data_IF_688726730099
#
_entry.id   IF_688726730099
#
_cell.length_a   1.000
_cell.length_b   1.000
_cell.length_c   1.000
_cell.angle_alpha   90.00
_cell.angle_beta   90.00
_cell.angle_gamma   90.00
#
_symmetry.space_group_name_H-M   'P 1'
#
loop_
_entity.id
_entity.type
_entity.pdbx_description
1 polymer ?
#
# COMPACT_ATOMS: atom_id res chain seq x y z
N UNK A 1 -24.43 -8.59 -15.71
CA UNK A 1 -22.83 -9.12 -15.19
C UNK A 1 -22.43 -8.38 -13.92
N UNK A 2 -23.20 -8.77 -12.88
CA UNK A 2 -22.78 -7.75 -11.52
C UNK A 2 -21.94 -9.30 -10.61
N UNK A 3 -20.79 -9.42 -11.36
CA UNK A 3 -19.86 -9.99 -10.40
C UNK A 3 -18.97 -8.92 -9.21
N UNK A 4 -19.57 -9.18 -8.27
CA UNK A 4 -18.53 -8.47 -7.01
C UNK A 4 -17.22 -8.59 -6.86
N UNK A 5 -16.99 -7.26 -7.56
CA UNK A 5 -14.89 -7.56 -7.15
C UNK A 5 -15.37 -7.05 -5.87
N UNK A 6 -14.60 -8.03 -4.97
CA UNK A 6 -14.50 -8.09 -3.94
C UNK A 6 -12.76 -7.13 -3.71
N UNK A 7 -13.39 -5.81 -2.78
CA UNK A 7 -12.17 -4.83 -2.87
C UNK A 7 -11.15 -5.20 -2.33
N UNK A 8 -9.69 -4.85 -2.80
CA UNK A 8 -8.93 -5.15 -2.15
C UNK A 8 -8.64 -4.32 -0.71
N UNK A 9 -8.38 -4.86 0.52
CA UNK A 9 -8.92 -4.23 1.46
C UNK A 9 -7.20 -4.01 2.21
N UNK A 10 -6.50 -4.08 1.42
CA UNK A 10 -5.02 -3.37 1.64
C UNK A 10 -5.60 -1.63 1.50
N UNK A 11 -4.35 -1.32 3.33
CA UNK A 11 -4.65 0.26 2.96
C UNK A 11 -2.82 0.98 2.50
N UNK A 12 -3.14 2.05 2.55
CA UNK A 12 -1.11 2.65 2.44
C UNK A 12 -1.66 3.91 3.35
N UNK A 13 -0.65 3.88 4.42
CA UNK A 13 -0.52 5.02 5.33
C UNK A 13 1.22 5.33 4.73
N UNK A 14 0.93 7.26 4.98
CA UNK A 14 2.39 7.54 4.48
C UNK A 14 2.38 8.55 5.72
N UNK A 15 3.76 8.66 6.26
CA UNK A 15 4.08 9.12 7.20
C UNK A 15 5.50 9.78 7.42
N UNK A 16 5.13 11.19 7.90
CA UNK A 16 6.43 12.09 8.56
C UNK A 16 7.09 12.38 9.86
N UNK A 17 8.01 11.31 10.08
CA UNK A 17 8.26 10.94 11.93
C UNK A 17 10.14 12.25 11.54
N UNK A 18 10.49 11.80 12.54
CA UNK A 18 12.23 12.01 12.85
C UNK A 18 13.03 11.35 12.34
N UNK A 19 12.75 10.29 11.25
CA UNK A 19 13.67 9.77 10.64
C UNK A 19 13.22 9.42 9.24
N UNK A 20 12.34 10.79 8.75
CA UNK A 20 12.23 11.26 7.47
C UNK A 20 11.17 10.49 6.83
N UNK A 21 10.69 11.00 5.91
CA UNK A 21 9.46 10.03 5.02
C UNK A 21 9.38 8.48 5.21
N UNK A 22 8.45 7.98 5.19
CA UNK A 22 8.09 6.40 4.99
C UNK A 22 6.57 6.39 4.58
N UNK A 23 6.02 5.14 4.04
CA UNK A 23 5.00 4.64 3.02
C UNK A 23 4.98 3.44 4.09
N UNK A 24 3.67 2.68 4.86
CA UNK A 24 3.76 1.41 5.27
C UNK A 24 2.49 0.83 4.28
N UNK A 25 2.29 -0.25 4.32
CA UNK A 25 1.28 -0.79 3.57
C UNK A 25 0.65 -1.81 4.88
N UNK A 26 -0.82 -1.69 4.94
CA UNK A 26 -1.58 -2.09 5.87
C UNK A 26 -2.29 -3.29 5.41
N UNK A 27 -2.12 -3.88 6.18
CA UNK A 27 -3.54 -5.39 6.11
C UNK A 27 -5.21 -4.97 6.44
N UNK A 28 -5.75 -5.81 6.13
CA UNK A 28 -6.80 -5.41 6.59
C UNK A 28 -7.11 -5.44 8.07
N UNK A 29 -6.51 -6.11 8.97
CA UNK A 29 -6.33 -5.88 10.34
C UNK A 29 -5.93 -4.89 11.17
N UNK A 30 -5.19 -4.00 9.56
CA UNK A 30 -4.49 -2.66 10.43
C UNK A 30 -2.90 -2.80 10.33
N UNK A 31 -2.42 -4.22 10.56
CA UNK A 31 -1.12 -4.37 10.56
C UNK A 31 -0.19 -3.88 9.75
N UNK A 32 1.13 -3.41 9.71
CA UNK A 32 2.05 -3.12 8.92
C UNK A 32 2.51 -4.43 8.32
N UNK A 33 2.60 -4.22 7.11
CA UNK A 33 3.15 -5.84 6.44
C UNK A 33 4.31 -5.18 5.34
N UNK A 34 4.13 -3.70 5.07
CA UNK A 34 5.79 -3.58 4.66
C UNK A 34 5.85 -1.86 4.55
N UNK A 35 6.89 -1.59 5.15
CA UNK A 35 7.22 -0.19 5.12
C UNK A 35 8.40 0.41 4.16
N UNK A 36 8.33 1.20 3.75
CA UNK A 36 9.37 1.82 3.23
C UNK A 36 9.85 3.53 3.29
N UNK A 37 11.24 3.03 3.79
CA UNK A 37 11.49 4.73 3.68
C UNK A 37 11.50 5.69 2.15
N UNK A 38 11.53 6.73 2.66
CA UNK A 38 11.74 7.87 1.34
C UNK A 38 12.24 8.88 1.80
N UNK A 39 12.90 9.66 0.89
CA UNK A 39 14.25 10.26 0.67
C UNK A 39 13.16 11.83 0.83
N UNK A 40 12.29 11.98 0.84
CA UNK A 40 11.17 13.06 -0.01
C UNK A 40 9.66 13.00 0.48
N UNK A 41 9.31 13.88 0.55
CA UNK A 41 7.91 13.83 0.82
C UNK A 41 6.88 13.75 -0.73
N UNK A 42 7.69 13.80 -1.62
CA UNK A 42 7.15 13.82 -3.05
C UNK A 42 7.63 12.31 -3.60
N UNK A 43 8.78 11.77 -3.13
CA UNK A 43 8.90 10.24 -3.33
C UNK A 43 7.72 9.71 -2.58
N UNK A 44 7.47 9.87 -1.40
CA UNK A 44 6.73 9.18 -0.41
C UNK A 44 5.35 8.92 -0.96
N UNK A 45 4.19 10.37 -1.64
CA UNK A 45 3.56 10.59 -2.20
C UNK A 45 3.29 9.81 -3.45
N UNK A 46 4.59 9.66 -4.22
CA UNK A 46 4.13 9.34 -5.50
C UNK A 46 4.44 7.48 -5.13
N UNK A 47 5.17 7.12 -4.57
CA UNK A 47 4.90 5.71 -4.16
C UNK A 47 3.45 5.33 -3.42
N UNK A 48 3.27 5.79 -2.80
CA UNK A 48 1.78 5.80 -1.82
C UNK A 48 0.49 5.78 -3.01
N UNK A 49 0.90 6.52 -4.18
CA UNK A 49 -0.09 6.87 -5.21
C UNK A 49 0.30 5.82 -6.14
N UNK A 50 1.26 5.06 -6.65
CA UNK A 50 1.29 3.56 -7.15
C UNK A 50 1.04 2.35 -6.11
N UNK A 51 1.10 2.74 -5.24
CA UNK A 51 0.70 1.41 -4.10
C UNK A 51 -1.48 1.59 -3.89
N UNK A 52 -2.11 2.65 -3.69
CA UNK A 52 -2.74 2.81 -3.89
C UNK A 52 -3.67 2.44 -5.68
N UNK A 53 -3.26 2.60 -6.48
CA UNK A 53 -3.50 2.28 -8.20
C UNK A 53 -3.55 0.59 -7.88
N UNK A 54 -2.43 0.11 -7.36
CA UNK A 54 -2.03 -1.19 -7.59
C UNK A 54 -3.65 -2.09 -6.50
N UNK A 55 -3.88 -1.07 -4.99
CA UNK A 55 -4.78 -1.90 -4.23
C UNK A 55 -6.36 -1.47 -5.09
N UNK A 56 -6.35 -0.45 -5.87
CA UNK A 56 -7.54 -0.55 -7.04
C UNK A 56 -7.74 -1.32 -8.02
N UNK A 57 -6.37 -1.76 -8.46
CA UNK A 57 -6.61 -3.09 -9.86
C UNK A 57 -6.29 -4.00 -9.41
N UNK A 58 -5.77 -4.46 -8.44
CA UNK A 58 -5.65 -5.96 -8.33
C UNK A 58 -6.04 -6.25 -7.02
N UNK A 59 -6.66 -7.92 -7.56
CA UNK A 59 -6.74 -8.85 -6.49
C UNK A 59 -6.08 -8.65 -5.23
N UNK A 60 -6.79 -9.08 -3.81
CA UNK A 60 -5.51 -8.96 -3.10
C UNK A 60 -4.66 -10.34 -3.18
N UNK A 61 -5.07 -11.08 -3.88
CA UNK A 61 -3.99 -12.34 -4.03
C UNK A 61 -2.56 -12.03 -5.18
N UNK A 62 -3.22 -11.18 -6.08
CA UNK A 62 -1.77 -10.40 -7.00
C UNK A 62 -1.37 -9.34 -6.18
N UNK A 63 -1.99 -8.66 -5.38
CA UNK A 63 -1.14 -7.82 -4.61
C UNK A 63 -0.36 -8.07 -3.92
N UNK A 64 -0.64 -8.91 -2.99
CA UNK A 64 0.11 -10.00 -2.16
C UNK A 64 1.44 -10.35 -2.98
N UNK A 65 1.22 -10.99 -3.74
CA UNK A 65 2.29 -11.53 -4.64
C UNK A 65 3.11 -10.75 -4.90
N UNK A 66 2.39 -9.79 -5.85
CA UNK A 66 3.38 -8.67 -6.03
C UNK A 66 4.24 -7.62 -5.56
N UNK A 67 3.65 -7.45 -4.23
CA UNK A 67 4.42 -6.93 -3.19
C UNK A 67 5.39 -7.64 -2.10
N UNK A 68 5.03 -8.65 -2.16
CA UNK A 68 5.88 -10.14 -1.93
C UNK A 68 5.43 -10.38 -0.03
N UNK A 69 4.20 -9.92 0.01
CA UNK A 69 3.27 -9.64 1.18
C UNK A 69 3.05 -11.25 2.15
N UNK A 70 3.65 -11.35 3.21
CA UNK A 70 3.21 -12.48 3.59
C UNK A 70 1.67 -13.16 4.32
#
# INVERSE_FOLDING_TARGET
>A
MTGTHVANRYAVDVRRGEGGWSVAIMDPQGREVSVRACRDEVEALTYASTVRQHIYWLSEETFRRYYRLG
#
